data_IF_097357838246
#
_entry.id   IF_097357838246
#
_cell.length_a   1.000
_cell.length_b   1.000
_cell.length_c   1.000
_cell.angle_alpha   90.00
_cell.angle_beta   90.00
_cell.angle_gamma   90.00
#
_symmetry.space_group_name_H-M   'P 1'
#
loop_
_entity.id
_entity.type
_entity.pdbx_description
1 polymer ?
#
# COMPACT_ATOMS: atom_id res chain seq x y z
N UNK A 1 -3.43 3.06 11.57
CA UNK A 1 -2.89 4.11 11.44
C UNK A 1 -1.83 4.39 10.40
N UNK A 2 -2.39 5.27 9.37
CA UNK A 2 -1.55 5.06 7.90
C UNK A 2 -2.21 5.86 6.97
N UNK A 3 -1.36 6.59 6.40
CA UNK A 3 -1.99 7.60 4.82
C UNK A 3 -1.05 6.77 3.90
N UNK A 4 -1.84 5.93 2.68
CA UNK A 4 -1.39 5.35 1.73
C UNK A 4 -2.32 5.66 0.50
N UNK A 5 -1.31 6.08 -0.10
CA UNK A 5 -2.03 7.02 -1.65
C UNK A 5 -1.31 6.26 -2.88
N UNK A 6 -2.66 5.62 -3.60
CA UNK A 6 -2.10 5.46 -4.90
C UNK A 6 -3.04 5.75 -6.51
N UNK A 7 -2.22 6.31 -7.60
CA UNK A 7 -2.89 6.60 -8.78
C UNK A 7 -2.38 5.49 -9.49
N UNK A 8 -3.40 5.08 -10.62
CA UNK A 8 -3.30 4.11 -11.53
C UNK A 8 -2.96 5.41 -12.65
N UNK A 9 -2.30 5.41 -13.37
CA UNK A 9 -1.90 6.59 -14.45
C UNK A 9 -2.05 6.46 -15.60
N UNK A 10 -1.78 7.20 -16.94
CA UNK A 10 -1.64 7.22 -18.21
C UNK A 10 -0.81 5.36 -18.61
N UNK A 11 -0.09 5.50 -18.53
CA UNK A 11 1.20 4.59 -18.20
C UNK A 11 2.44 4.47 -17.16
N UNK A 12 1.46 4.14 -16.20
CA UNK A 12 1.94 3.17 -14.58
C UNK A 12 0.74 3.70 -13.61
N UNK A 13 1.97 2.96 -12.17
CA UNK A 13 1.66 2.99 -11.08
C UNK A 13 2.13 4.05 -10.30
N UNK A 14 1.62 4.87 -9.53
CA UNK A 14 2.80 5.56 -8.71
C UNK A 14 2.03 5.41 -7.20
N UNK A 15 2.45 5.12 -5.82
CA UNK A 15 2.19 4.81 -4.67
C UNK A 15 2.57 5.74 -3.98
N UNK A 16 2.84 6.49 -3.15
CA UNK A 16 2.81 7.41 -1.97
C UNK A 16 2.22 6.93 -0.55
N UNK A 17 3.17 6.74 0.21
CA UNK A 17 3.09 5.80 1.77
C UNK A 17 3.73 6.96 2.64
N UNK A 18 3.09 6.70 4.03
CA UNK A 18 3.99 7.68 5.10
C UNK A 18 4.46 6.62 6.26
N UNK A 19 5.69 7.06 6.86
CA UNK A 19 6.55 6.07 7.06
C UNK A 19 6.00 5.29 8.59
N UNK A 20 4.95 5.97 9.03
CA UNK A 20 4.72 5.31 10.23
C UNK A 20 4.24 4.17 10.44
N UNK A 21 4.84 3.46 11.84
CA UNK A 21 4.19 1.98 11.90
C UNK A 21 3.92 1.64 13.81
N UNK A 22 3.46 0.91 14.14
CA UNK A 22 3.52 0.63 15.58
C UNK A 22 3.98 -0.38 16.12
N UNK A 23 4.81 -0.19 17.08
CA UNK A 23 5.30 -0.89 18.03
C UNK A 23 4.34 -1.28 19.36
N UNK A 24 4.32 -2.87 20.13
CA UNK A 24 3.98 -3.30 20.88
C UNK A 24 5.55 -3.54 21.61
N UNK A 25 5.32 -2.61 23.08
CA UNK A 25 6.44 -3.33 23.87
C UNK A 25 5.92 -4.30 24.95
N UNK A 26 6.95 -4.90 26.02
CA UNK A 26 6.51 -5.79 26.63
C UNK A 26 5.70 -5.66 27.51
N UNK A 27 5.39 -4.29 27.54
CA UNK A 27 4.28 -3.53 28.59
C UNK A 27 3.31 -3.80 27.69
N UNK A 28 2.95 -3.77 27.11
CA UNK A 28 1.70 -3.84 25.46
C UNK A 28 1.19 -2.54 25.54
N UNK A 29 1.99 -1.31 25.63
CA UNK A 29 2.33 -0.24 24.76
C UNK A 29 2.40 -0.03 23.43
N UNK A 30 1.48 0.59 23.11
CA UNK A 30 1.30 0.80 21.51
C UNK A 30 2.29 2.15 21.59
N UNK A 31 3.57 2.25 20.53
CA UNK A 31 4.33 3.50 20.75
C UNK A 31 4.25 3.61 18.94
N UNK A 32 4.01 4.61 18.57
CA UNK A 32 3.91 5.16 17.44
C UNK A 32 5.47 5.35 16.56
N UNK A 33 6.22 4.84 15.87
CA UNK A 33 7.75 5.53 15.56
C UNK A 33 7.20 5.90 13.73
N UNK A 34 8.38 6.45 13.37
CA UNK A 34 8.55 6.73 12.06
C UNK A 34 9.78 5.98 11.54
N UNK A 35 9.77 6.07 9.99
CA UNK A 35 11.23 5.49 9.33
C UNK A 35 10.75 4.20 9.08
N UNK A 36 9.55 3.69 8.67
CA UNK A 36 9.62 2.37 8.26
C UNK A 36 9.17 2.36 6.67
N UNK A 37 9.67 1.84 6.22
CA UNK A 37 9.05 1.66 4.18
C UNK A 37 8.66 0.90 4.17
N UNK A 38 7.45 1.24 3.82
CA UNK A 38 6.16 0.39 3.33
C UNK A 38 5.90 -0.05 2.13
N UNK A 39 6.76 0.16 1.05
CA UNK A 39 6.66 0.06 -0.13
C UNK A 39 8.15 -0.74 -0.49
N UNK A 40 7.52 -1.57 -0.81
CA UNK A 40 8.32 -2.84 -1.74
C UNK A 40 8.19 -2.97 -3.49
N UNK A 41 9.22 -2.01 -4.38
CA UNK A 41 9.47 -2.03 -5.65
C UNK A 41 9.90 -3.34 -6.24
N UNK A 42 8.98 -3.87 -6.88
CA UNK A 42 10.15 -5.67 -7.75
C UNK A 42 11.04 -5.08 -9.30
N UNK A 43 11.81 -5.00 -9.04
CA UNK A 43 12.68 -4.78 -10.02
C UNK A 43 13.30 -6.14 -10.42
N UNK A 44 12.59 -6.08 -11.84
CA UNK A 44 12.22 -7.57 -13.13
C UNK A 44 11.53 -6.76 -13.86
N UNK A 45 12.30 -7.77 -15.30
CA UNK A 45 11.67 -6.97 -16.69
C UNK A 45 10.12 -7.94 -16.44
N UNK A 46 10.07 -8.84 -15.97
CA UNK A 46 8.56 -9.48 -16.09
C UNK A 46 7.51 -9.12 -15.58
N UNK A 47 7.72 -8.14 -14.51
CA UNK A 47 6.76 -8.32 -13.74
C UNK A 47 7.11 -6.31 -13.19
N UNK A 48 6.20 -5.87 -13.69
CA UNK A 48 6.08 -4.54 -12.76
C UNK A 48 5.16 -4.21 -11.95
N UNK A 49 5.54 -4.63 -10.86
CA UNK A 49 4.81 -4.82 -9.30
C UNK A 49 5.28 -3.71 -8.44
N UNK A 50 4.83 -3.09 -7.67
CA UNK A 50 4.13 -3.10 -6.22
C UNK A 50 3.85 -3.27 -5.41
N UNK A 51 4.15 -3.79 -4.27
CA UNK A 51 3.57 -4.22 -3.05
C UNK A 51 4.22 -3.26 -1.98
N UNK A 52 2.88 -3.19 -1.24
CA UNK A 52 3.05 -2.18 -0.02
C UNK A 52 2.19 -3.23 1.07
N UNK A 53 2.68 -2.70 2.46
CA UNK A 53 1.46 -3.14 3.88
C UNK A 53 1.18 -2.11 4.44
N UNK A 54 -0.25 -2.12 5.41
CA UNK A 54 -0.42 -1.17 6.37
C UNK A 54 -0.10 -1.31 7.47
N UNK A 55 1.46 -1.03 7.61
CA UNK A 55 2.08 -1.09 8.47
C UNK A 55 2.85 -2.09 9.74
N UNK A 56 3.23 -3.36 8.85
CA UNK A 56 3.58 -3.96 9.78
C UNK A 56 5.18 -3.81 8.90
N UNK A 57 6.14 -4.06 10.26
CA UNK A 57 7.42 -4.43 9.30
C UNK A 57 8.34 -5.35 9.74
N UNK A 58 7.36 -6.37 10.60
CA UNK A 58 8.03 -7.52 11.09
C UNK A 58 7.11 -8.75 10.94
N UNK A 59 7.31 -9.72 9.63
CA UNK A 59 6.52 -10.87 9.39
C UNK A 59 7.80 -11.87 9.64
N UNK A 60 6.94 -13.06 10.76
CA UNK A 60 7.86 -13.62 11.29
C UNK A 60 9.01 -13.76 11.55
N UNK A 61 9.76 -12.68 12.33
CA UNK A 61 11.09 -12.37 12.54
C UNK A 61 11.78 -11.91 11.29
N UNK A 62 11.34 -11.70 10.39
CA UNK A 62 12.19 -11.03 9.11
C UNK A 62 11.50 -9.34 8.72
N UNK A 63 11.89 -8.55 8.65
CA UNK A 63 12.08 -7.02 8.46
C UNK A 63 10.98 -6.90 6.89
N UNK A 64 10.11 -6.12 6.72
CA UNK A 64 9.64 -5.98 5.05
C UNK A 64 9.82 -6.53 4.53
N UNK A 65 11.43 -5.73 3.64
CA UNK A 65 12.03 -5.91 2.36
C UNK A 65 12.85 -6.92 2.19
N UNK A 66 13.53 -7.55 3.41
CA UNK A 66 14.30 -9.06 3.26
C UNK A 66 12.75 -10.22 3.03
N UNK A 67 11.37 -9.97 3.74
CA UNK A 67 10.63 -10.76 3.14
C UNK A 67 9.95 -10.30 1.46
N UNK A 68 9.82 -9.41 0.97
CA UNK A 68 9.88 -9.01 -0.29
C UNK A 68 11.16 -9.89 -0.73
N UNK A 69 12.14 -9.52 -0.95
CA UNK A 69 13.11 -9.92 -1.22
C UNK A 69 13.48 -11.09 -1.56
N UNK A 70 12.77 -12.16 -0.23
CA UNK A 70 12.59 -13.72 -0.42
C UNK A 70 11.47 -14.11 -1.17
N UNK A 71 10.44 -13.35 -1.53
CA UNK A 71 9.40 -13.58 -2.15
C UNK A 71 9.78 -13.41 -3.70
N UNK A 72 10.45 -12.45 -4.09
CA UNK A 72 11.76 -12.37 -5.40
C UNK A 72 12.43 -13.63 -5.70
N UNK A 73 12.77 -13.89 -4.45
CA UNK A 73 13.38 -15.04 -5.07
C UNK A 73 13.18 -16.87 -4.92
N UNK A 74 11.78 -16.28 -4.78
CA UNK A 74 10.73 -18.12 -5.53
C UNK A 74 10.36 -17.93 -6.54
N UNK A 75 10.27 -16.80 -7.39
CA UNK A 75 9.81 -16.71 -8.97
C UNK A 75 8.65 -17.26 -9.03
N UNK A 76 7.60 -17.17 -7.46
CA UNK A 76 6.28 -17.54 -7.57
C UNK A 76 5.37 -16.95 -8.47
N UNK A 77 5.92 -15.93 -9.29
CA UNK A 77 5.16 -14.95 -9.96
C UNK A 77 5.25 -14.72 -11.63
N UNK A 78 6.46 -16.45 -11.95
CA UNK A 78 6.52 -16.27 -13.59
C UNK A 78 5.28 -17.05 -14.05
N UNK A 79 5.16 -16.73 -15.53
CA UNK A 79 3.59 -17.80 -15.98
C UNK A 79 2.65 -17.13 -15.02
N UNK A 80 2.48 -15.76 -14.49
CA UNK A 80 0.99 -15.59 -13.99
C UNK A 80 0.79 -14.20 -14.58
N UNK A 81 -0.63 -13.59 -14.42
CA UNK A 81 -1.88 -13.02 -14.92
C UNK A 81 -1.67 -12.15 -13.10
N UNK A 82 -1.61 -11.05 -12.37
CA UNK A 82 -1.83 -9.98 -11.59
C UNK A 82 -2.93 -10.76 -10.61
N UNK A 83 -3.32 -11.31 -11.22
CA UNK A 83 -4.59 -11.93 -10.33
C UNK A 83 -4.35 -13.37 -9.48
N UNK A 84 -3.43 -14.07 -10.15
CA UNK A 84 -2.77 -15.25 -9.95
C UNK A 84 -1.69 -15.16 -9.17
N UNK A 85 -1.11 -13.71 -9.18
CA UNK A 85 0.82 -13.62 -8.55
C UNK A 85 0.14 -12.81 -7.21
N UNK A 86 -1.59 -12.25 -6.88
CA UNK A 86 -2.08 -11.88 -5.88
C UNK A 86 -2.50 -12.93 -4.88
N UNK A 87 -3.03 -14.07 -5.40
CA UNK A 87 -3.26 -15.16 -4.91
C UNK A 87 -2.02 -16.68 -4.47
N UNK A 88 -0.74 -16.33 -5.58
CA UNK A 88 0.34 -16.90 -4.99
C UNK A 88 0.80 -16.26 -4.09
N UNK A 89 1.02 -14.85 -3.89
CA UNK A 89 1.18 -14.09 -2.90
C UNK A 89 0.45 -14.03 -1.44
N UNK A 90 -0.80 -14.55 -1.47
CA UNK A 90 -1.69 -15.11 -0.01
C UNK A 90 -1.19 -15.87 0.41
N UNK A 91 -0.88 -17.30 -0.17
CA UNK A 91 -0.42 -18.90 -0.26
C UNK A 91 0.56 -18.32 0.39
N UNK A 92 1.59 -17.48 -0.21
CA UNK A 92 2.99 -17.56 0.43
C UNK A 92 3.42 -16.69 1.80
N UNK A 93 2.43 -15.86 1.89
CA UNK A 93 2.18 -15.49 3.53
C UNK A 93 1.51 -15.07 4.16
N UNK A 94 0.23 -16.17 4.11
CA UNK A 94 -0.74 -16.73 5.12
C UNK A 94 -0.38 -17.44 5.96
N UNK A 95 0.35 -18.27 6.22
CA UNK A 95 0.99 -19.17 7.40
C UNK A 95 1.87 -18.21 8.44
N UNK A 96 2.65 -17.38 7.81
CA UNK A 96 3.19 -16.20 8.96
C UNK A 96 1.74 -14.84 9.30
N UNK A 97 1.59 -14.59 8.48
CA UNK A 97 0.18 -13.62 9.06
C UNK A 97 -0.92 -14.62 10.41
N UNK A 98 -1.28 -15.39 10.05
CA UNK A 98 -1.98 -16.29 10.95
C UNK A 98 -1.59 -16.36 12.50
N UNK A 99 0.02 -17.00 11.89
CA UNK A 99 0.94 -17.42 13.58
C UNK A 99 1.06 -15.64 14.11
N UNK A 100 1.36 -14.38 13.53
CA UNK A 100 1.56 -13.45 13.89
C UNK A 100 0.43 -12.67 14.56
N UNK A 101 -0.82 -13.18 14.04
CA UNK A 101 -2.37 -12.86 14.90
C UNK A 101 -2.55 -13.03 15.77
N UNK A 102 -1.91 -14.89 16.04
CA UNK A 102 -2.68 -15.47 17.26
C UNK A 102 -1.92 -15.03 18.27
N UNK A 103 0.02 -14.93 17.75
CA UNK A 103 0.63 -14.52 19.10
C UNK A 103 0.55 -12.72 19.63
N UNK A 104 0.37 -11.86 18.79
CA UNK A 104 0.63 -10.92 19.11
C UNK A 104 -0.90 -10.21 20.10
N UNK A 105 -2.31 -11.33 19.53
CA UNK A 105 -3.84 -11.09 19.99
C UNK A 105 -4.14 -9.21 19.35
N UNK A 106 -3.24 -9.13 18.00
CA UNK A 106 -3.77 -8.11 17.33
C UNK A 106 -5.12 -8.36 16.64
N UNK A 107 -5.65 -7.52 17.04
CA UNK A 107 -7.51 -7.97 16.58
C UNK A 107 -7.47 -6.59 15.70
N UNK A 108 -6.65 -6.67 14.78
CA UNK A 108 -6.92 -5.35 13.62
C UNK A 108 -6.18 -6.06 12.51
N UNK A 109 -6.68 -5.98 11.42
CA UNK A 109 -6.52 -6.76 10.31
C UNK A 109 -5.40 -5.96 9.47
N UNK A 110 -4.80 -7.21 9.18
CA UNK A 110 -3.14 -7.07 8.18
C UNK A 110 -3.76 -7.27 6.97
N UNK A 111 -3.07 -6.24 6.02
CA UNK A 111 -3.92 -5.61 5.25
C UNK A 111 -1.76 -5.28 3.79
N UNK A 112 -2.22 -6.15 2.80
CA UNK A 112 -1.20 -5.80 1.47
C UNK A 112 -2.22 -5.41 0.34
N UNK A 113 -1.34 -4.53 -0.12
CA UNK A 113 -1.86 -4.04 -1.62
C UNK A 113 -0.55 -4.31 -2.58
N UNK A 114 -1.28 -5.19 -4.15
CA UNK A 114 -0.60 -5.32 -4.66
C UNK A 114 -0.62 -4.37 -6.39
N UNK A 115 0.05 -3.57 -6.98
CA UNK A 115 -0.10 -2.84 -7.57
C UNK A 115 0.85 -2.89 -9.02
N UNK A 116 0.21 -3.27 -10.01
CA UNK A 116 1.31 -4.00 -10.92
C UNK A 116 0.78 -4.33 -12.29
N UNK A 117 1.43 -4.82 -13.02
CA UNK A 117 0.71 -5.66 -14.28
C UNK A 117 2.21 -6.28 -14.62
N UNK A 118 1.59 -7.86 -14.94
CA UNK A 118 2.76 -8.75 -15.74
C UNK A 118 2.50 -8.77 -17.53
N UNK A 119 3.45 -9.26 -18.26
CA UNK A 119 3.60 -9.72 -19.49
C UNK A 119 1.88 -10.14 -19.67
N UNK A 120 1.55 -10.72 -18.73
CA UNK A 120 0.08 -11.46 -19.18
C UNK A 120 -1.18 -10.95 -18.91
N UNK A 121 -1.16 -9.40 -18.61
CA UNK A 121 -2.13 -8.62 -17.94
C UNK A 121 -1.86 -7.59 -19.23
N UNK A 122 -2.99 -7.04 -19.62
CA UNK A 122 -3.41 -6.15 -20.80
C UNK A 122 -3.26 -4.50 -20.30
N UNK A 123 -3.47 -4.35 -19.13
CA UNK A 123 -3.51 -3.48 -18.03
C UNK A 123 -2.86 -3.27 -16.97
N UNK A 124 -2.52 -2.14 -16.22
CA UNK A 124 -2.11 -1.83 -14.80
C UNK A 124 -3.67 -2.28 -13.95
N UNK A 125 -2.92 -2.94 -12.79
CA UNK A 125 -4.33 -3.47 -12.14
C UNK A 125 -3.64 -3.48 -10.26
N UNK A 126 -4.63 -3.43 -9.62
CA UNK A 126 -4.75 -3.18 -8.11
C UNK A 126 -5.58 -4.33 -6.97
N UNK A 127 -5.05 -5.25 -6.28
CA UNK A 127 -5.41 -5.74 -5.50
C UNK A 127 -5.28 -5.88 -4.21
N UNK A 128 -6.30 -6.02 -3.45
CA UNK A 128 -5.91 -5.64 -1.89
C UNK A 128 -6.14 -6.80 -1.11
N UNK A 129 -5.28 -7.60 -0.10
CA UNK A 129 -5.06 -8.71 0.68
C UNK A 129 -5.64 -8.39 1.93
N UNK A 130 -6.64 -8.59 2.32
CA UNK A 130 -6.88 -8.73 4.24
C UNK A 130 -6.70 -9.78 4.61
N UNK A 131 -6.79 -10.14 5.75
CA UNK A 131 -6.48 -11.15 6.90
C UNK A 131 -7.42 -10.27 8.21
N UNK A 132 -8.54 -10.21 7.83
CA UNK A 132 -9.35 -10.40 9.71
C UNK A 132 -9.51 -12.13 10.30
N UNK A 133 -11.00 -11.79 10.94
CA UNK A 133 -11.31 -13.46 11.44
C UNK A 133 -11.51 -14.17 10.40
N UNK A 134 -12.25 -13.69 9.11
CA UNK A 134 -11.95 -14.06 7.58
C UNK A 134 -11.18 -13.64 6.34
N UNK A 135 -10.34 -14.35 5.97
CA UNK A 135 -9.46 -13.51 4.49
C UNK A 135 -10.17 -13.04 3.73
N UNK A 136 -10.18 -11.87 3.03
CA UNK A 136 -10.55 -10.96 2.16
C UNK A 136 -9.85 -10.55 0.99
N UNK A 137 -10.21 -10.82 -0.06
CA UNK A 137 -9.51 -10.55 -1.44
C UNK A 137 -10.39 -9.65 -2.43
N UNK A 138 -9.68 -8.71 -2.76
CA UNK A 138 -10.51 -6.99 -3.07
C UNK A 138 -9.67 -6.73 -4.14
N UNK A 139 -10.74 -6.99 -5.65
CA UNK A 139 -9.91 -6.36 -6.60
C UNK A 139 -10.47 -4.27 -6.98
N UNK A 140 -9.57 -3.52 -6.96
CA UNK A 140 -9.59 -2.31 -7.08
C UNK A 140 -10.28 -1.44 -8.23
N UNK A 141 -10.63 -2.25 -9.09
CA UNK A 141 -10.63 -1.90 -10.53
C UNK A 141 -11.66 -0.58 -10.60
N UNK A 142 -12.28 -0.36 -9.39
CA UNK A 142 -13.34 0.78 -10.10
C UNK A 142 -12.65 2.63 -9.13
N UNK A 143 -11.88 2.50 -8.65
CA UNK A 143 -11.20 3.42 -7.48
C UNK A 143 -10.40 4.33 -8.82
N UNK A 144 -10.85 5.65 -9.01
CA UNK A 144 -9.99 6.76 -9.25
C UNK A 144 -8.74 6.63 -8.48
N UNK A 145 -8.54 7.11 -7.38
CA UNK A 145 -7.56 6.50 -6.76
C UNK A 145 -7.63 5.83 -5.36
N UNK A 146 -6.96 4.81 -4.84
CA UNK A 146 -6.85 4.34 -3.81
C UNK A 146 -5.96 4.87 -2.50
N UNK A 147 -6.89 4.79 -1.21
CA UNK A 147 -6.67 5.99 -0.44
C UNK A 147 -6.86 5.17 0.76
N UNK A 148 -5.92 4.77 1.25
CA UNK A 148 -5.75 3.47 2.48
C UNK A 148 -5.27 4.21 4.03
N UNK A 149 -5.66 3.12 4.98
CA UNK A 149 -5.44 4.09 6.36
C UNK A 149 -6.38 4.98 6.97
N UNK A 150 -6.45 5.52 8.18
CA UNK A 150 -7.17 6.61 9.10
C UNK A 150 -6.88 8.08 8.25
N UNK A 151 -5.55 8.25 7.58
CA UNK A 151 -4.85 9.80 7.22
C UNK A 151 -6.22 9.84 5.89
N UNK A 152 -6.88 9.08 4.99
CA UNK A 152 -7.49 8.92 4.09
C UNK A 152 -8.30 10.34 4.30
N UNK A 153 -8.86 10.56 5.36
CA UNK A 153 -10.27 11.62 6.63
C UNK A 153 -9.50 12.88 5.81
N UNK A 154 -8.08 13.05 6.30
CA UNK A 154 -7.65 14.37 6.32
C UNK A 154 -7.40 14.87 4.88
N UNK A 155 -8.08 14.51 3.80
CA UNK A 155 -8.44 14.60 2.38
C UNK A 155 -9.61 14.95 1.80
N UNK A 156 -10.58 14.31 2.68
CA UNK A 156 -11.98 14.57 2.51
C UNK A 156 -12.60 15.99 1.64
N UNK A 157 -12.16 17.20 2.41
CA UNK A 157 -13.10 18.10 2.30
C UNK A 157 -11.90 19.14 0.78
N UNK A 158 -10.77 18.39 1.05
CA UNK A 158 -9.76 19.04 -0.67
C UNK A 158 -10.56 18.14 -1.51
N UNK A 159 -11.08 16.59 -1.76
CA UNK A 159 -11.50 16.09 -2.76
C UNK A 159 -12.89 16.47 -2.97
N UNK A 160 -13.91 16.70 -1.82
CA UNK A 160 -14.90 17.89 -2.13
C UNK A 160 -14.81 18.78 -3.28
N UNK A 161 -13.29 19.26 -2.86
CA UNK A 161 -13.22 21.41 -3.78
C UNK A 161 -12.30 20.89 -4.72
N UNK A 162 -11.95 19.74 -5.31
CA UNK A 162 -11.27 19.23 -6.28
C UNK A 162 -11.32 17.68 -6.93
N UNK A 163 -13.25 17.95 -7.18
CA UNK A 163 -14.10 16.64 -7.60
C UNK A 163 -13.39 16.15 -8.59
N UNK A 164 -12.69 16.59 -9.30
CA UNK A 164 -11.53 16.27 -10.84
C UNK A 164 -11.11 15.24 -10.36
N UNK A 165 -10.59 15.20 -8.97
CA UNK A 165 -9.37 14.01 -8.35
C UNK A 165 -9.87 12.82 -7.90
N UNK A 166 -11.37 12.61 -7.98
CA UNK A 166 -12.28 11.89 -7.93
C UNK A 166 -12.40 10.78 -8.99
N UNK A 167 -12.68 11.58 -10.56
CA UNK A 167 -12.08 10.79 -11.61
C UNK A 167 -10.94 9.97 -12.31
N UNK A 168 -11.55 8.82 -12.99
CA UNK A 168 -10.23 8.09 -13.57
C UNK A 168 -9.73 8.63 -14.38
N UNK A 169 -10.30 9.73 -15.34
CA UNK A 169 -10.46 10.26 -16.16
C UNK A 169 -8.90 11.13 -16.10
N UNK A 170 -9.18 11.82 -14.91
CA UNK A 170 -8.01 12.71 -14.50
C UNK A 170 -6.64 11.91 -14.28
N UNK A 171 -6.73 11.05 -13.20
CA UNK A 171 -5.33 9.78 -13.18
C UNK A 171 -4.89 9.58 -14.78
N UNK A 172 -5.78 8.59 -15.41
CA UNK A 172 -5.47 8.46 -17.08
C UNK A 172 -5.08 9.46 -17.56
N UNK A 173 -5.17 10.83 -17.44
CA UNK A 173 -4.59 11.87 -18.00
C UNK A 173 -2.88 12.27 -18.00
N UNK A 174 -2.72 11.60 -16.83
CA UNK A 174 -1.21 12.20 -15.80
C UNK A 174 -0.47 10.83 -16.56
N UNK A 175 1.17 11.31 -16.69
CA UNK A 175 2.01 10.47 -16.66
C UNK A 175 2.72 9.98 -15.32
N UNK A 176 3.56 9.23 -15.42
CA UNK A 176 4.15 8.74 -14.31
C UNK A 176 4.45 9.71 -13.34
N UNK A 177 5.08 10.35 -14.06
CA UNK A 177 5.75 12.15 -13.26
C UNK A 177 4.68 12.86 -12.69
N UNK A 178 3.69 13.13 -13.55
CA UNK A 178 2.35 13.82 -13.19
C UNK A 178 1.88 13.39 -12.28
N UNK A 179 1.70 12.05 -12.24
CA UNK A 179 1.33 11.62 -11.28
C UNK A 179 1.90 11.21 -9.55
N UNK A 180 2.78 11.10 -10.16
CA UNK A 180 3.98 11.09 -8.42
C UNK A 180 3.69 12.48 -7.69
N UNK A 181 3.59 13.78 -8.37
CA UNK A 181 3.47 15.16 -7.88
C UNK A 181 2.19 15.77 -7.41
N UNK A 182 1.38 14.74 -7.95
CA UNK A 182 -0.33 14.93 -7.25
C UNK A 182 -0.24 14.40 -6.32
N UNK A 183 0.46 13.15 -6.37
CA UNK A 183 0.48 12.49 -4.86
C UNK A 183 0.87 12.61 -3.79
N UNK A 184 2.81 13.72 -4.00
CA UNK A 184 2.93 14.24 -3.01
C UNK A 184 2.00 15.67 -2.75
N UNK A 185 1.61 16.37 -3.58
CA UNK A 185 0.81 17.48 -3.29
C UNK A 185 -0.46 17.01 -2.25
N UNK A 186 -0.95 16.07 -2.32
CA UNK A 186 -2.44 15.27 -1.77
C UNK A 186 -1.84 14.77 -0.44
N UNK A 187 -0.75 14.48 -0.27
CA UNK A 187 0.34 14.02 1.09
C UNK A 187 0.91 15.21 1.63
N UNK A 188 1.02 15.77 1.07
CA UNK A 188 1.43 17.70 2.14
C UNK A 188 -0.16 17.93 2.31
N UNK A 189 -1.01 18.05 1.56
CA UNK A 189 -2.37 18.62 2.15
C UNK A 189 -3.05 17.78 3.30
N UNK A 190 -3.27 16.40 3.22
CA UNK A 190 -3.20 15.37 3.85
C UNK A 190 -2.42 15.95 5.65
N UNK A 191 -0.97 16.12 5.51
CA UNK A 191 -0.34 16.45 6.48
C UNK A 191 -0.78 18.06 7.13
N UNK A 192 -1.04 18.53 6.32
CA UNK A 192 -1.66 20.21 6.87
C UNK A 192 -2.90 20.11 7.54
N UNK A 193 -3.74 19.46 7.01
CA UNK A 193 -5.00 19.34 7.55
C UNK A 193 -4.94 18.05 9.16
N UNK A 194 -3.91 17.20 8.97
CA UNK A 194 -3.82 16.29 10.49
C UNK A 194 -3.37 17.49 11.44
N UNK A 195 -2.22 18.32 11.27
CA UNK A 195 -2.29 18.91 12.47
C UNK A 195 -3.06 19.89 12.73
N UNK A 196 -3.73 20.50 11.16
CA UNK A 196 -4.55 21.45 12.11
C UNK A 196 -5.93 20.48 13.20
N UNK A 197 -6.21 19.11 12.56
CA UNK A 197 -6.95 18.36 13.49
C UNK A 197 -6.16 17.91 14.51
N UNK A 198 -4.82 18.62 15.09
CA UNK A 198 -4.30 17.68 16.65
C UNK A 198 -4.26 16.51 16.14
N UNK A 199 -3.84 15.48 15.40
CA UNK A 199 -4.41 14.17 15.01
C UNK A 199 -3.07 13.74 14.76
N UNK A 200 -2.74 12.29 15.45
CA UNK A 200 -1.39 11.62 15.34
C UNK A 200 -1.15 10.59 14.59
N UNK A 201 -2.34 10.42 13.52
CA UNK A 201 -2.36 9.18 12.62
C UNK A 201 -1.40 8.60 11.48
N UNK A 202 -0.69 8.90 11.28
CA UNK A 202 0.41 8.89 10.44
C UNK A 202 1.65 10.05 9.93
N UNK A 203 3.01 9.70 9.78
CA UNK A 203 4.06 10.72 9.73
C UNK A 203 3.88 11.83 8.70
N UNK A 204 4.98 12.77 8.89
CA UNK A 204 5.35 13.67 7.69
C UNK A 204 5.79 13.25 6.80
N UNK A 205 6.44 12.60 7.25
CA UNK A 205 7.39 11.65 5.75
C UNK A 205 6.99 10.72 5.41
N UNK A 206 7.24 10.65 4.14
CA UNK A 206 6.53 9.64 3.17
C UNK A 206 7.97 9.24 2.46
N UNK A 207 7.54 8.02 1.57
CA UNK A 207 8.21 7.60 0.17
C UNK A 207 7.43 7.61 -0.59
N UNK A 208 8.10 7.56 -1.87
CA UNK A 208 7.08 7.36 -2.92
C UNK A 208 7.90 6.61 -4.23
N UNK A 209 6.83 5.74 -4.70
CA UNK A 209 7.91 4.84 -5.80
C UNK A 209 6.80 4.55 -6.71
N UNK A 210 7.12 4.37 -8.00
CA UNK A 210 6.53 4.33 -9.21
C UNK A 210 7.24 3.35 -10.14
N UNK A 211 6.10 2.98 -10.63
CA UNK A 211 6.16 1.43 -12.56
C UNK A 211 5.39 2.25 -13.18
N UNK A 212 6.43 1.56 -14.68
CA UNK A 212 5.57 1.92 -15.80
C UNK A 212 5.63 0.53 -16.74
#
# INVERSE_FOLDING_TARGET
MTLILTALCKNGICVCADTRYQLKNDSRLVENKDGNHKIYKFDSDDISLIIFNHGINNINGKGWKTFCSDYTKSYQWKNKKLDQVAEGFKLFIENDIQKELQRNKIDHTIGFVLCGKTIYDNDFDVYELWWDPDYSFIHLENEAIIKTGNGKTCLDDYFKNNSELNTKEFWKSKNTSEAQKELEKLFKVAVKERNRLNRNDFSDDYNTECIK
#
